data_IF_033657545591
#
_entry.id   IF_033657545591
#
_cell.length_a   1.000
_cell.length_b   1.000
_cell.length_c   1.000
_cell.angle_alpha   90.00
_cell.angle_beta   90.00
_cell.angle_gamma   90.00
#
_symmetry.space_group_name_H-M   'P 1'
#
loop_
_entity.id
_entity.type
_entity.pdbx_description
1 polymer ?
#
# COMPACT_ATOMS: atom_id res chain seq x y z
N UNK A 1 -45.23 -73.60 21.26
CA UNK A 1 -45.77 -72.56 20.06
C UNK A 1 -44.42 -72.12 19.81
N UNK A 2 -43.23 -71.87 19.03
CA UNK A 2 -42.68 -71.13 18.33
C UNK A 2 -43.31 -70.60 17.21
N UNK A 3 -42.92 -69.42 16.39
CA UNK A 3 -41.17 -69.30 16.39
C UNK A 3 -41.54 -66.89 16.34
N UNK A 4 -40.33 -66.84 16.78
CA UNK A 4 -39.51 -65.67 15.93
C UNK A 4 -40.23 -64.57 15.44
N UNK A 5 -39.31 -63.54 15.62
CA UNK A 5 -38.74 -62.65 14.42
C UNK A 5 -37.99 -61.73 15.24
N UNK A 6 -36.55 -61.89 14.26
CA UNK A 6 -35.28 -60.80 14.94
C UNK A 6 -35.22 -59.77 14.14
N UNK A 7 -34.67 -58.67 14.82
CA UNK A 7 -33.96 -57.27 14.07
C UNK A 7 -32.95 -56.85 14.65
N UNK A 8 -31.84 -56.80 13.87
CA UNK A 8 -30.75 -56.24 14.63
C UNK A 8 -30.27 -54.93 15.13
N UNK A 9 -29.24 -54.40 16.19
CA UNK A 9 -29.15 -53.05 16.09
C UNK A 9 -28.62 -51.98 15.42
N UNK A 10 -29.34 -51.03 15.51
CA UNK A 10 -28.78 -49.93 14.78
C UNK A 10 -27.38 -49.60 15.22
N UNK A 11 -26.33 -49.57 14.64
CA UNK A 11 -25.42 -49.06 15.41
C UNK A 11 -25.35 -47.75 14.34
N UNK A 12 -25.68 -46.75 14.87
CA UNK A 12 -25.08 -44.99 14.76
C UNK A 12 -23.69 -44.75 15.28
N UNK A 13 -23.12 -45.43 14.04
CA UNK A 13 -21.73 -45.11 13.96
C UNK A 13 -21.53 -43.17 14.07
N UNK A 14 -20.96 -42.44 14.92
CA UNK A 14 -20.51 -41.10 14.90
C UNK A 14 -19.74 -40.64 13.79
N UNK A 15 -19.65 -40.45 13.23
CA UNK A 15 -19.13 -39.60 11.84
C UNK A 15 -18.71 -38.77 12.41
N UNK A 16 -17.12 -38.61 12.88
CA UNK A 16 -16.47 -37.60 13.25
C UNK A 16 -15.84 -36.86 12.07
N UNK A 17 -16.88 -36.34 11.32
CA UNK A 17 -15.88 -35.49 10.16
C UNK A 17 -15.27 -34.81 10.73
N UNK A 18 -13.85 -35.24 10.62
CA UNK A 18 -12.65 -33.76 10.73
C UNK A 18 -13.06 -33.20 9.44
N UNK A 19 -13.27 -32.01 9.94
CA UNK A 19 -13.12 -31.00 8.64
C UNK A 19 -12.03 -30.59 9.06
N UNK A 20 -10.48 -30.56 8.13
CA UNK A 20 -9.45 -30.46 7.82
C UNK A 20 -9.86 -28.66 6.96
N UNK A 21 -9.24 -27.56 7.80
CA UNK A 21 -9.50 -26.46 6.98
C UNK A 21 -8.51 -26.37 5.31
N UNK A 22 -9.54 -26.16 4.48
CA UNK A 22 -8.78 -25.94 3.17
C UNK A 22 -8.66 -24.82 3.30
N UNK A 23 -7.07 -24.41 3.20
CA UNK A 23 -6.31 -23.65 2.96
C UNK A 23 -6.63 -22.98 1.67
N UNK A 24 -7.44 -22.26 0.95
CA UNK A 24 -7.73 -21.69 -0.38
C UNK A 24 -6.65 -21.28 -0.35
N UNK A 25 -5.43 -21.76 -1.90
CA UNK A 25 -3.95 -20.61 -2.32
C UNK A 25 -4.61 -20.03 -3.12
N UNK A 26 -5.11 -18.69 -2.09
CA UNK A 26 -5.32 -17.92 -3.43
C UNK A 26 -4.24 -17.19 -4.01
N UNK A 27 -4.85 -17.55 -5.65
CA UNK A 27 -3.57 -16.99 -7.27
C UNK A 27 -3.12 -15.29 -6.28
N UNK A 28 -1.89 -15.19 -6.19
CA UNK A 28 -0.93 -13.99 -5.88
C UNK A 28 -1.95 -13.35 -6.99
N UNK A 29 -2.66 -12.84 -7.48
CA UNK A 29 -2.98 -11.14 -8.13
C UNK A 29 -2.12 -10.25 -7.88
N UNK A 30 -1.30 -9.90 -8.74
CA UNK A 30 0.05 -8.95 -8.47
C UNK A 30 1.16 -9.33 -7.58
N UNK A 31 2.63 -9.75 -8.06
CA UNK A 31 3.57 -9.53 -7.16
C UNK A 31 3.86 -8.18 -6.75
N UNK A 32 3.48 -8.45 -5.51
CA UNK A 32 4.18 -6.93 -4.16
C UNK A 32 5.15 -6.92 -4.26
N UNK A 33 5.26 -5.48 -5.07
CA UNK A 33 6.33 -4.43 -5.47
C UNK A 33 6.81 -3.80 -3.93
N UNK A 34 8.23 -4.32 -3.75
CA UNK A 34 8.50 -4.11 -2.49
C UNK A 34 9.56 -2.78 -2.94
N UNK A 35 9.25 -1.68 -2.35
CA UNK A 35 10.65 -0.29 -2.26
C UNK A 35 11.47 -0.59 -1.80
N UNK A 36 12.51 -0.08 -2.70
CA UNK A 36 14.20 -0.58 -2.78
C UNK A 36 14.68 1.13 -1.95
N UNK A 37 15.83 1.34 -1.51
CA UNK A 37 16.45 2.80 -1.51
C UNK A 37 16.72 3.22 -3.44
N UNK A 38 16.96 2.49 -4.05
CA UNK A 38 17.22 2.38 -5.31
C UNK A 38 15.77 2.44 -6.49
N UNK A 39 14.72 2.76 -6.18
CA UNK A 39 13.78 2.66 -5.95
C UNK A 39 13.80 4.61 -6.57
N UNK A 40 12.68 4.53 -7.96
CA UNK A 40 12.58 5.98 -9.13
C UNK A 40 11.34 7.41 -8.33
N UNK A 41 11.53 7.72 -8.75
CA UNK A 41 10.53 8.48 -8.68
C UNK A 41 9.33 8.61 -9.64
N UNK A 42 9.02 7.67 -10.60
CA UNK A 42 8.41 7.07 -11.41
C UNK A 42 7.64 5.79 -10.82
N UNK A 43 8.24 5.11 -10.12
CA UNK A 43 8.17 3.66 -9.92
C UNK A 43 7.10 4.43 -8.17
N UNK A 44 7.56 4.91 -7.30
CA UNK A 44 7.02 5.42 -6.28
C UNK A 44 5.47 6.39 -6.61
N UNK A 45 5.67 7.40 -7.76
CA UNK A 45 4.29 7.88 -8.34
C UNK A 45 3.11 6.31 -8.85
N UNK A 46 3.67 5.66 -10.06
CA UNK A 46 3.41 4.86 -10.35
C UNK A 46 2.98 3.74 -9.12
N UNK A 47 3.12 3.55 -8.16
CA UNK A 47 2.34 2.86 -7.44
C UNK A 47 1.34 2.93 -6.49
N UNK A 48 1.48 4.72 -6.00
CA UNK A 48 1.05 5.82 -5.47
C UNK A 48 -0.51 6.12 -6.09
N UNK A 49 -0.02 6.78 -7.36
CA UNK A 49 -1.22 7.18 -8.50
C UNK A 49 -2.11 5.78 -9.83
N UNK A 50 -1.04 4.74 -9.66
CA UNK A 50 -1.40 3.60 -10.85
C UNK A 50 -0.93 4.14 -11.78
N UNK A 51 -1.09 3.78 -13.09
CA UNK A 51 -0.41 3.97 -14.58
C UNK A 51 -0.30 5.55 -15.12
N UNK A 52 -1.09 6.30 -14.32
CA UNK A 52 -1.61 7.83 -14.86
C UNK A 52 -2.05 7.88 -13.60
N UNK A 53 -1.64 9.43 -13.32
CA UNK A 53 -2.46 10.46 -12.37
C UNK A 53 -3.90 10.48 -12.18
N UNK A 54 -4.41 10.20 -11.39
CA UNK A 54 -5.93 10.30 -11.37
C UNK A 54 -6.65 12.17 -11.68
N UNK A 55 -6.93 12.50 -12.89
CA UNK A 55 -8.03 13.64 -13.37
C UNK A 55 -9.39 14.19 -13.09
N UNK A 56 -9.73 12.72 -12.86
CA UNK A 56 -11.20 12.99 -12.46
C UNK A 56 -11.73 12.90 -10.86
N UNK A 57 -12.75 13.77 -10.07
CA UNK A 57 -13.50 13.18 -9.30
C UNK A 57 -13.55 11.75 -8.72
N UNK A 58 -14.50 11.24 -9.53
CA UNK A 58 -14.16 9.60 -9.36
C UNK A 58 -13.33 8.68 -9.76
N UNK A 59 -12.10 9.08 -10.17
CA UNK A 59 -11.04 8.18 -9.89
C UNK A 59 -10.63 8.52 -8.94
N UNK A 60 -10.60 9.93 -8.35
CA UNK A 60 -9.94 10.20 -6.54
C UNK A 60 -10.59 9.58 -5.74
N UNK A 61 -11.59 9.49 -5.71
CA UNK A 61 -13.02 9.08 -5.38
C UNK A 61 -12.43 7.26 -4.90
N UNK A 62 -12.37 6.80 -6.08
CA UNK A 62 -11.89 5.39 -6.28
C UNK A 62 -10.40 5.01 -5.51
N UNK A 63 -9.99 6.11 -5.35
CA UNK A 63 -8.45 5.84 -4.50
C UNK A 63 -8.75 5.98 -2.81
N UNK A 64 -9.54 7.05 -2.56
CA UNK A 64 -9.61 7.50 -1.11
C UNK A 64 -9.65 6.00 -0.08
N UNK A 65 -10.29 5.01 -0.52
CA UNK A 65 -9.92 3.81 0.81
C UNK A 65 -8.59 2.90 0.54
N UNK A 66 -7.82 3.45 -0.25
CA UNK A 66 -6.75 2.59 -0.29
C UNK A 66 -5.17 3.43 0.31
N UNK A 67 -5.41 4.90 0.43
CA UNK A 67 -5.07 6.28 0.87
C UNK A 67 -5.08 6.15 2.13
N UNK A 68 -6.68 6.25 2.59
CA UNK A 68 -6.83 6.31 3.68
C UNK A 68 -7.81 5.79 4.71
N UNK A 69 -8.18 4.59 3.94
CA UNK A 69 -8.70 3.55 4.83
C UNK A 69 -8.34 1.82 5.01
N UNK A 70 -7.02 1.98 4.52
CA UNK A 70 -6.46 0.83 4.61
C UNK A 70 -7.30 -0.10 3.86
N UNK A 71 -7.97 -0.04 3.09
CA UNK A 71 -9.22 -0.80 2.27
C UNK A 71 -8.21 -1.81 1.17
N UNK A 72 -6.94 -1.94 0.71
CA UNK A 72 -5.91 -2.09 0.11
C UNK A 72 -4.81 -3.35 1.12
N UNK A 73 -4.75 -4.19 1.52
CA UNK A 73 -3.19 -4.55 2.06
C UNK A 73 -2.24 -5.18 1.06
N UNK A 74 -2.09 -4.78 -0.07
CA UNK A 74 -1.17 -5.46 -0.80
C UNK A 74 -0.48 -3.69 -1.16
N UNK A 75 -1.48 -2.95 -1.18
CA UNK A 75 -0.73 -1.46 -0.83
C UNK A 75 0.32 -1.28 0.08
N UNK A 76 -0.35 -1.79 1.98
CA UNK A 76 -0.39 -1.74 3.33
C UNK A 76 1.01 -2.28 3.04
N UNK A 77 1.14 -3.66 2.46
CA UNK A 77 2.29 -4.18 3.04
C UNK A 77 3.29 -3.87 1.84
N UNK A 78 3.68 -3.13 0.84
CA UNK A 78 4.58 -2.71 -0.31
C UNK A 78 5.02 -1.42 0.64
N UNK A 79 4.15 -0.79 1.08
CA UNK A 79 5.26 0.30 1.96
C UNK A 79 5.81 0.04 3.15
N UNK A 80 5.68 -1.03 3.79
CA UNK A 80 6.14 -1.88 4.69
C UNK A 80 7.99 -2.03 4.24
N UNK A 81 7.72 -1.75 3.07
CA UNK A 81 9.60 -2.12 2.61
C UNK A 81 10.21 -1.08 2.39
N UNK A 82 9.54 0.06 2.24
CA UNK A 82 10.08 1.46 2.16
C UNK A 82 10.99 2.00 2.76
N UNK A 83 11.57 1.08 4.21
CA UNK A 83 12.35 2.24 5.00
C UNK A 83 13.62 2.33 4.39
N UNK A 84 14.53 1.64 3.65
CA UNK A 84 15.75 2.07 2.88
C UNK A 84 15.29 3.05 1.95
N UNK A 85 14.37 3.11 1.31
CA UNK A 85 13.85 4.37 0.48
C UNK A 85 13.78 5.62 1.32
N UNK A 86 13.08 5.57 2.55
CA UNK A 86 12.42 6.59 3.24
C UNK A 86 13.99 7.40 3.88
N UNK A 87 14.80 6.74 4.12
CA UNK A 87 16.08 6.42 4.88
C UNK A 87 17.07 7.41 3.88
N UNK A 88 16.87 6.85 2.51
CA UNK A 88 17.58 7.48 0.95
C UNK A 88 17.25 9.33 0.61
N UNK A 89 15.52 9.01 0.76
CA UNK A 89 14.93 10.75 0.71
C UNK A 89 15.32 11.33 1.50
N UNK A 90 15.79 11.11 2.86
CA UNK A 90 15.58 11.80 3.90
C UNK A 90 17.42 12.31 3.88
N UNK A 91 17.99 12.03 2.85
CA UNK A 91 19.57 12.79 2.69
C UNK A 91 19.84 13.10 1.44
N UNK A 92 19.78 14.52 0.81
CA UNK A 92 19.17 15.40 0.14
C UNK A 92 20.46 15.20 -0.97
N UNK A 93 21.43 15.26 -0.32
CA UNK A 93 23.04 15.46 -0.68
C UNK A 93 23.41 14.26 -1.81
N UNK A 94 22.63 12.67 -1.53
CA UNK A 94 22.91 11.33 -2.31
C UNK A 94 21.97 11.18 -3.03
N UNK A 95 20.72 12.28 -3.30
CA UNK A 95 19.82 11.86 -4.28
C UNK A 95 20.26 12.72 -5.70
N UNK A 96 20.19 11.98 -6.91
CA UNK A 96 20.54 12.04 -8.09
C UNK A 96 19.52 13.41 -8.44
N UNK A 97 19.58 13.84 -10.00
CA UNK A 97 18.82 14.93 -10.31
C UNK A 97 16.95 14.50 -10.77
N UNK A 98 16.43 13.47 -11.10
CA UNK A 98 15.38 12.81 -11.32
C UNK A 98 14.82 13.12 -9.60
N UNK A 99 15.18 13.17 -8.29
CA UNK A 99 14.47 13.38 -7.13
C UNK A 99 14.54 14.63 -7.31
N UNK A 100 15.08 15.61 -7.75
CA UNK A 100 15.23 16.98 -7.93
C UNK A 100 14.07 17.19 -8.87
N UNK A 101 13.76 16.60 -9.56
CA UNK A 101 12.32 17.81 -10.62
C UNK A 101 11.13 17.30 -9.94
N UNK A 102 10.55 18.16 -10.30
CA UNK A 102 8.92 18.42 -9.85
C UNK A 102 7.99 17.79 -9.26
N UNK A 103 8.46 16.21 -10.35
CA UNK A 103 7.83 14.75 -10.14
C UNK A 103 8.07 14.12 -9.46
N UNK A 104 9.88 14.74 -9.00
CA UNK A 104 10.59 13.87 -8.19
C UNK A 104 10.76 14.49 -6.70
N UNK A 105 10.02 16.27 -6.53
CA UNK A 105 9.78 15.78 -5.13
C UNK A 105 8.53 15.59 -4.99
N UNK A 106 7.55 15.61 -5.56
CA UNK A 106 5.97 14.87 -4.98
C UNK A 106 6.31 13.59 -4.74
N UNK A 107 6.99 12.58 -5.53
CA UNK A 107 7.45 11.48 -4.68
C UNK A 107 8.26 11.07 -3.52
N UNK A 108 9.03 12.40 -3.40
CA UNK A 108 9.67 12.55 -2.45
C UNK A 108 8.83 13.10 -0.83
N UNK A 109 7.71 13.86 -1.36
CA UNK A 109 6.88 14.24 -0.39
C UNK A 109 5.82 13.18 -0.19
N UNK A 110 5.46 12.25 -0.89
CA UNK A 110 4.66 10.81 -0.41
C UNK A 110 5.33 10.03 0.37
N UNK A 111 6.61 9.73 -0.25
CA UNK A 111 7.66 8.64 0.00
C UNK A 111 8.04 9.13 1.78
N UNK A 112 8.17 10.27 2.35
CA UNK A 112 8.43 10.51 3.66
C UNK A 112 7.50 11.08 4.59
N UNK A 113 6.35 11.21 4.24
CA UNK A 113 4.69 11.37 5.03
C UNK A 113 4.02 10.57 4.74
N UNK A 114 3.23 9.78 3.41
CA UNK A 114 2.49 8.47 3.44
C UNK A 114 3.59 7.32 3.85
N UNK A 115 4.21 6.99 3.13
CA UNK A 115 4.87 5.59 3.47
C UNK A 115 5.77 5.48 5.02
N UNK A 116 6.44 6.35 5.49
CA UNK A 116 6.34 6.83 6.65
C UNK A 116 5.24 6.13 7.93
N UNK A 117 4.19 6.53 7.59
CA UNK A 117 3.17 6.23 8.69
C UNK A 117 2.78 4.93 8.32
N UNK A 118 2.62 4.27 7.45
CA UNK A 118 2.78 3.12 7.07
C UNK A 118 3.92 2.18 7.93
N UNK A 119 4.90 2.31 7.15
CA UNK A 119 6.42 1.85 7.75
C UNK A 119 6.54 1.87 9.04
N UNK A 120 6.66 2.90 9.93
CA UNK A 120 6.61 2.92 10.98
C UNK A 120 5.28 3.56 12.13
N UNK A 121 4.34 2.75 11.40
CA UNK A 121 2.99 3.27 12.31
C UNK A 121 2.76 2.63 13.75
N UNK A 122 2.46 3.22 14.60
CA UNK A 122 2.56 3.72 15.94
C UNK A 122 3.55 4.17 16.32
N UNK A 123 4.56 4.60 15.45
CA UNK A 123 5.73 5.09 16.85
C UNK A 123 6.53 6.74 16.19
N UNK A 124 6.71 6.66 17.24
CA UNK A 124 7.41 8.68 16.53
C UNK A 124 8.27 8.93 15.40
N UNK A 125 9.02 7.71 14.90
CA UNK A 125 9.27 7.48 13.39
C UNK A 125 8.74 7.46 12.23
N UNK A 126 7.21 7.63 12.53
CA UNK A 126 6.28 7.88 11.78
C UNK A 126 6.35 9.28 11.43
N UNK A 127 6.62 9.86 12.09
CA UNK A 127 6.93 11.49 11.65
C UNK A 127 8.02 12.24 11.99
N UNK A 128 8.79 11.34 11.94
CA UNK A 128 10.32 12.10 12.24
C UNK A 128 11.03 12.75 10.73
N UNK A 129 10.16 12.78 9.42
CA UNK A 129 10.72 13.23 8.14
C UNK A 129 9.35 14.67 8.29
N UNK A 130 8.17 14.58 8.81
CA UNK A 130 7.27 15.28 8.68
C UNK A 130 7.98 17.13 7.76
N UNK A 131 8.62 17.65 9.30
CA UNK A 131 9.24 18.50 9.17
C UNK A 131 9.79 18.80 7.13
N UNK A 132 10.64 18.17 7.20
CA UNK A 132 11.07 17.83 5.75
C UNK A 132 10.13 17.69 4.56
N UNK A 133 9.07 17.23 4.96
CA UNK A 133 7.98 16.87 3.71
C UNK A 133 7.40 18.33 3.62
N UNK A 134 7.05 18.79 4.80
CA UNK A 134 7.11 19.81 4.78
C UNK A 134 7.33 21.22 3.91
N UNK A 135 8.80 21.37 4.52
CA UNK A 135 9.70 22.35 3.86
C UNK A 135 9.59 21.95 2.14
N UNK A 136 9.90 20.60 1.76
CA UNK A 136 9.70 20.40 0.13
C UNK A 136 8.55 20.51 -0.49
N UNK A 137 6.84 20.49 0.30
CA UNK A 137 6.01 21.46 -0.17
C UNK A 137 5.60 22.68 -0.97
N UNK A 138 6.37 23.59 0.79
CA UNK A 138 6.76 24.59 0.29
C UNK A 138 7.44 25.28 -0.80
N UNK A 139 8.42 24.86 -0.81
CA UNK A 139 9.44 24.93 -2.15
C UNK A 139 8.59 24.87 -3.26
N UNK A 140 7.90 23.43 -3.58
CA UNK A 140 7.37 23.44 -4.73
C UNK A 140 5.96 24.52 -4.82
N UNK A 141 5.75 24.87 -3.70
CA UNK A 141 3.91 26.08 -3.98
C UNK A 141 5.18 26.86 -4.14
N UNK A 142 5.79 27.55 -3.62
CA UNK A 142 6.93 28.88 -3.99
C UNK A 142 7.47 29.03 -5.03
N UNK A 143 7.70 27.57 -5.89
CA UNK A 143 8.50 27.99 -7.03
C UNK A 143 7.33 27.51 -8.24
N UNK A 144 6.13 27.83 -7.99
CA UNK A 144 4.77 27.51 -8.78
C UNK A 144 4.94 26.03 -9.89
N UNK A 145 5.41 25.23 -9.36
CA UNK A 145 5.87 23.88 -10.19
C UNK A 145 4.37 23.15 -10.46
N UNK A 146 3.31 23.23 -9.73
CA UNK A 146 2.46 22.71 -10.01
C UNK A 146 1.10 23.33 -10.84
N UNK A 147 1.50 24.37 -10.90
CA UNK A 147 0.49 25.47 -11.50
C UNK A 147 0.22 24.96 -13.13
N UNK A 148 1.77 24.52 -13.84
CA UNK A 148 1.57 24.35 -15.12
C UNK A 148 1.55 22.90 -15.36
N UNK A 149 1.33 21.89 -14.73
CA UNK A 149 1.18 20.06 -14.63
C UNK A 149 -0.25 19.61 -14.23
N UNK A 150 -0.72 20.25 -13.18
CA UNK A 150 -2.01 20.16 -12.50
C UNK A 150 -3.17 20.84 -12.68
N UNK A 151 -3.66 20.98 -14.05
CA UNK A 151 -5.13 20.92 -15.08
C UNK A 151 -6.50 20.98 -13.79
N UNK A 152 -7.16 21.71 -13.68
CA UNK A 152 -8.81 21.28 -12.46
C UNK A 152 -8.98 19.97 -12.92
N UNK A 153 -9.11 19.26 -11.55
CA UNK A 153 -10.36 18.11 -11.38
C UNK A 153 -11.70 18.40 -12.54
N UNK A 154 -12.24 17.75 -13.10
CA UNK A 154 -13.13 17.97 -13.39
C UNK A 154 -13.77 16.54 -12.36
#
# INVERSE_FOLDING_TARGET
MAPAEKAPPMNVEEATASVEPTVAIVKPAAAVTLFSAASSPAEVLSFWFGPAVPRSRAAIEANMGRWFAGADLLFDVSQRGAAGLIEHLATPEELNVSWRSPTGVLARIIALDQFSRVCYRATASAYANDARACALAEEVVNAGWFESEYVAIE
#
